data_IF_958880737553
#
_entry.id   IF_958880737553
#
_cell.length_a   1.000
_cell.length_b   1.000
_cell.length_c   1.000
_cell.angle_alpha   90.00
_cell.angle_beta   90.00
_cell.angle_gamma   90.00
#
_symmetry.space_group_name_H-M   'P 1'
#
loop_
_entity.id
_entity.type
_entity.pdbx_description
1 polymer ?
#
# COMPACT_ATOMS: atom_id res chain seq x y z
N UNK A 1 15.41 5.21 -3.84
CA UNK A 1 14.63 3.96 -3.50
C UNK A 1 13.54 3.98 -2.84
N UNK A 2 12.22 3.90 -3.03
CA UNK A 2 11.00 4.35 -2.67
C UNK A 2 11.28 3.56 -1.12
N UNK A 3 10.29 4.90 -0.36
CA UNK A 3 9.80 4.12 0.97
C UNK A 3 9.15 3.07 0.83
N UNK A 4 9.19 2.18 1.56
CA UNK A 4 8.09 1.16 1.88
C UNK A 4 6.60 1.92 2.49
N UNK A 5 5.96 0.91 1.70
CA UNK A 5 4.45 1.53 2.15
C UNK A 5 3.47 0.81 3.70
N UNK A 6 2.87 1.70 4.48
CA UNK A 6 2.52 0.60 5.48
C UNK A 6 0.55 1.16 5.96
N UNK A 7 0.13 1.13 6.77
CA UNK A 7 -1.14 1.15 6.97
C UNK A 7 -1.21 2.86 7.12
N UNK A 8 -2.09 3.47 7.31
CA UNK A 8 -2.36 5.01 7.51
C UNK A 8 -1.70 5.84 6.41
N UNK A 9 -0.58 5.15 5.11
CA UNK A 9 -0.35 5.93 4.50
C UNK A 9 -0.78 6.61 3.53
N UNK A 10 -1.36 7.80 2.94
CA UNK A 10 -2.35 8.20 2.02
C UNK A 10 -1.81 7.58 0.33
N UNK A 11 -2.59 7.79 -0.28
CA UNK A 11 -2.52 7.47 -1.38
C UNK A 11 -2.42 8.69 -2.57
N UNK A 12 -2.43 8.97 -4.00
CA UNK A 12 -1.50 10.02 -4.81
C UNK A 12 -3.50 10.38 -4.87
N UNK A 13 -4.64 10.19 -4.54
CA UNK A 13 -5.64 10.54 -4.79
C UNK A 13 -5.92 12.16 -3.62
N UNK A 14 -5.52 11.99 -2.51
CA UNK A 14 -5.37 12.67 -1.45
C UNK A 14 -5.38 12.74 -0.06
N UNK A 15 -4.78 13.14 0.82
CA UNK A 15 -4.18 12.83 1.75
C UNK A 15 -5.61 12.53 2.78
N UNK A 16 -6.44 12.36 2.77
CA UNK A 16 -7.57 11.97 3.35
C UNK A 16 -7.91 9.99 3.26
N UNK A 17 -7.11 10.05 2.24
CA UNK A 17 -7.66 8.98 1.72
C UNK A 17 -6.36 7.78 1.75
N UNK A 18 -6.39 6.96 2.71
CA UNK A 18 -5.43 5.82 3.46
C UNK A 18 -5.68 4.35 2.71
N UNK A 19 -4.39 4.13 3.52
CA UNK A 19 -4.11 2.48 3.21
C UNK A 19 -4.81 1.96 4.43
N UNK A 20 -6.01 1.07 4.53
CA UNK A 20 -6.57 0.77 5.57
C UNK A 20 -6.49 -0.25 6.27
N UNK A 21 -5.96 -1.33 5.18
CA UNK A 21 -5.59 -2.81 5.50
C UNK A 21 -4.46 -2.89 4.89
N UNK A 22 -3.33 -3.63 5.41
CA UNK A 22 -2.21 -3.97 4.65
C UNK A 22 -2.09 -5.04 4.18
N UNK A 23 -2.52 -6.41 4.42
CA UNK A 23 -2.88 -7.41 3.55
C UNK A 23 -2.03 -8.50 4.24
N UNK A 24 -1.28 -7.83 5.33
CA UNK A 24 -0.72 -9.27 6.17
C UNK A 24 -0.40 -9.09 7.53
N UNK A 25 -0.26 -9.86 8.03
CA UNK A 25 -0.44 -9.33 9.91
C UNK A 25 1.10 -9.78 10.70
N UNK A 26 2.40 -9.99 9.92
CA UNK A 26 3.11 -10.53 10.62
C UNK A 26 4.28 -9.59 10.56
N UNK A 27 4.22 -8.17 10.04
CA UNK A 27 5.71 -7.47 10.29
C UNK A 27 5.10 -5.72 10.33
N UNK A 28 5.79 -5.37 10.53
CA UNK A 28 5.60 -3.87 11.40
C UNK A 28 6.47 -3.56 10.69
N UNK A 29 6.19 -1.92 10.59
CA UNK A 29 7.24 -0.54 10.08
C UNK A 29 7.07 0.65 10.73
N UNK A 30 7.54 0.86 11.62
CA UNK A 30 6.95 2.28 12.37
C UNK A 30 5.74 2.25 12.94
N UNK A 31 5.31 1.07 13.65
CA UNK A 31 3.97 0.72 14.49
C UNK A 31 2.65 0.41 13.95
N UNK A 32 3.10 0.25 12.00
CA UNK A 32 2.09 0.16 11.62
C UNK A 32 2.48 -1.02 10.22
N UNK A 33 1.51 -2.02 10.51
CA UNK A 33 1.92 -3.02 9.45
C UNK A 33 2.31 -2.54 7.83
N UNK A 34 3.39 -3.08 7.54
CA UNK A 34 4.07 -2.67 6.23
C UNK A 34 3.15 -3.52 5.06
N UNK A 35 2.44 -2.84 4.12
CA UNK A 35 1.47 -3.08 3.14
C UNK A 35 2.03 -3.70 2.17
N UNK A 36 1.11 -4.47 1.74
CA UNK A 36 1.68 -5.31 0.50
C UNK A 36 0.76 -5.66 -0.90
N UNK A 37 0.69 -5.97 -1.53
CA UNK A 37 0.24 -6.45 -3.13
C UNK A 37 -0.95 -7.79 -2.45
N UNK A 38 -2.16 -7.47 -2.92
CA UNK A 38 -2.82 -8.36 -2.35
C UNK A 38 -4.23 -8.62 -2.98
N UNK A 39 -4.12 -8.09 -4.45
CA UNK A 39 -5.24 -7.78 -5.34
C UNK A 39 -6.54 -9.14 -5.59
N UNK A 40 -6.39 -10.10 -4.84
CA UNK A 40 -7.22 -10.98 -4.60
C UNK A 40 -7.72 -10.92 -3.31
N UNK A 41 -7.47 -9.82 -2.76
CA UNK A 41 -7.80 -10.28 -0.96
C UNK A 41 -8.97 -9.23 -1.13
N UNK A 42 -9.42 -8.66 0.45
CA UNK A 42 -10.49 -7.89 0.47
C UNK A 42 -10.06 -6.11 0.04
N UNK A 43 -10.94 -5.35 -0.12
CA UNK A 43 -10.02 -3.73 -0.24
C UNK A 43 -8.79 -3.66 0.62
N UNK A 44 -8.12 -2.85 0.42
CA UNK A 44 -7.10 -2.13 1.28
C UNK A 44 -6.79 -0.36 1.03
N UNK A 45 -7.98 -0.04 0.60
CA UNK A 45 -7.79 1.19 0.67
C UNK A 45 -9.01 2.14 0.86
N UNK A 46 -8.94 2.85 1.88
CA UNK A 46 -10.74 4.09 1.67
C UNK A 46 -11.06 4.34 0.53
N UNK A 47 -12.53 4.49 -0.02
CA UNK A 47 -13.16 4.93 -1.47
C UNK A 47 -13.07 6.10 -1.48
N UNK A 48 -12.33 6.47 -2.76
CA UNK A 48 -11.92 7.96 -2.86
C UNK A 48 -12.61 7.96 -4.49
N UNK A 49 -13.24 8.67 -4.66
CA UNK A 49 -14.33 8.92 -4.68
C UNK A 49 -15.33 7.83 -4.66
N UNK A 50 -16.07 7.83 -4.32
CA UNK A 50 -17.32 6.66 -3.37
C UNK A 50 -17.99 5.81 -4.99
N UNK A 51 -17.30 5.99 -5.99
CA UNK A 51 -17.11 5.37 -7.13
C UNK A 51 -16.20 4.40 -7.36
N UNK A 52 -14.73 4.62 -6.89
CA UNK A 52 -13.66 3.65 -6.85
C UNK A 52 -14.08 2.84 -5.57
N UNK A 53 -14.15 1.95 -5.28
CA UNK A 53 -14.61 1.04 -4.37
C UNK A 53 -13.40 -0.47 -4.47
N UNK A 54 -13.50 -1.08 -3.25
CA UNK A 54 -12.88 -2.60 -3.38
C UNK A 54 -11.59 -2.34 -3.90
N UNK A 55 -10.48 -1.22 -3.88
CA UNK A 55 -9.57 -0.59 -4.25
C UNK A 55 -7.87 -1.18 -3.02
N UNK A 56 -7.14 -2.16 -4.14
CA UNK A 56 -6.22 -3.14 -3.64
C UNK A 56 -5.43 -2.59 -4.02
N UNK A 57 -3.83 -2.76 -3.84
CA UNK A 57 -2.64 -2.81 -4.10
C UNK A 57 -2.31 -3.81 -4.98
N UNK A 58 -2.16 -3.39 -6.68
CA UNK A 58 -1.81 -4.69 -7.54
C UNK A 58 -0.32 -4.46 -7.95
N UNK A 59 0.46 -3.76 -7.57
CA UNK A 59 1.84 -3.75 -7.71
C UNK A 59 2.94 -3.33 -6.33
N UNK A 60 3.68 -4.50 -6.01
CA UNK A 60 4.65 -4.47 -5.08
C UNK A 60 6.03 -4.83 -5.81
N UNK A 61 6.89 -4.77 -4.79
CA UNK A 61 8.26 -5.02 -5.05
C UNK A 61 8.52 -6.53 -5.72
N UNK A 62 9.80 -6.10 -6.92
CA UNK A 62 10.03 -7.84 -7.05
C UNK A 62 10.53 -8.46 -6.65
N UNK A 63 11.87 -8.02 -5.19
CA UNK A 63 12.38 -8.63 -4.61
C UNK A 63 12.08 -9.03 -3.13
N UNK A 64 11.03 -7.96 -2.56
CA UNK A 64 10.74 -7.79 -1.43
C UNK A 64 9.34 -8.41 -1.34
N UNK A 65 9.39 -9.98 -0.19
CA UNK A 65 8.07 -10.15 0.13
C UNK A 65 7.89 -10.75 1.29
N UNK A 66 6.38 -10.24 1.78
CA UNK A 66 6.08 -10.84 2.96
C UNK A 66 4.97 -11.68 3.27
N UNK A 67 4.60 -12.87 3.25
CA UNK A 67 3.42 -14.08 3.71
C UNK A 67 3.08 -14.40 2.19
N UNK A 68 4.96 -14.33 1.34
CA UNK A 68 4.21 -14.89 -0.36
C UNK A 68 3.62 -13.50 -1.14
N UNK A 69 3.94 -12.25 -0.44
CA UNK A 69 2.82 -11.02 -1.54
C UNK A 69 4.10 -10.22 -1.17
N UNK A 70 4.06 -9.22 -2.47
CA UNK A 70 5.19 -8.29 -2.95
C UNK A 70 4.64 -6.90 -1.95
N UNK A 71 5.91 -6.17 -1.20
CA UNK A 71 6.09 -5.27 -0.20
C UNK A 71 5.71 -4.33 -1.37
N UNK A 72 4.42 -3.29 -0.55
CA UNK A 72 4.40 -2.24 -1.01
C UNK A 72 5.23 -1.04 -1.38
N UNK A 73 5.41 0.22 -1.69
CA UNK A 73 6.33 1.22 -1.71
C UNK A 73 5.52 2.00 -2.64
N UNK A 74 5.77 3.49 -1.96
CA UNK A 74 5.25 4.70 -2.65
C UNK A 74 5.74 4.77 -4.14
N UNK A 75 4.38 5.00 -4.56
CA UNK A 75 3.96 4.51 -6.00
C UNK A 75 3.83 3.43 -6.65
N UNK A 76 3.69 2.76 -5.93
CA UNK A 76 3.21 1.18 -6.16
C UNK A 76 1.60 1.43 -6.66
N UNK A 77 0.85 0.64 -7.61
CA UNK A 77 -0.08 0.79 -8.22
C UNK A 77 -1.46 -0.06 -7.71
N UNK A 78 -2.78 0.95 -7.81
CA UNK A 78 -3.12 0.30 -7.04
C UNK A 78 -4.69 0.05 -8.11
N UNK A 79 -5.75 -0.67 -8.20
CA UNK A 79 -6.62 -1.20 -9.09
C UNK A 79 -7.33 -0.17 -9.25
N UNK A 80 -7.58 0.81 -9.06
CA UNK A 80 -7.81 2.08 -9.46
C UNK A 80 -7.70 3.07 -10.14
N UNK A 81 -6.60 2.83 -10.61
CA UNK A 81 -5.93 3.44 -11.73
C UNK A 81 -4.68 4.99 -11.12
N UNK A 82 -5.15 4.72 -9.36
CA UNK A 82 -4.18 5.67 -8.66
C UNK A 82 -3.19 4.82 -8.08
N UNK A 83 -2.09 5.63 -7.63
CA UNK A 83 -0.93 5.19 -6.93
C UNK A 83 -0.66 5.19 -5.19
N UNK A 84 -0.08 4.59 -4.82
CA UNK A 84 0.18 5.01 -3.39
C UNK A 84 1.02 6.27 -3.42
N UNK A 85 0.65 7.28 -2.64
CA UNK A 85 1.56 8.28 -2.92
C UNK A 85 3.34 8.56 -3.09
N UNK A 86 3.79 9.30 -3.89
CA UNK A 86 5.29 9.25 -3.49
C UNK A 86 5.79 10.46 -2.67
N UNK A 87 5.15 10.51 -2.17
CA UNK A 87 5.56 11.39 -0.66
C UNK A 87 5.64 10.88 0.63
N UNK A 88 4.97 9.70 0.61
CA UNK A 88 4.62 9.47 1.98
C UNK A 88 6.52 8.58 2.17
N UNK A 89 6.35 8.76 3.90
CA UNK A 89 8.13 8.82 4.03
C UNK A 89 7.97 7.23 5.39
N UNK A 90 8.51 6.62 5.75
CA UNK A 90 9.20 5.45 6.14
C UNK A 90 10.40 5.16 6.87
N UNK A 91 11.20 4.20 7.38
CA UNK A 91 12.32 4.11 8.03
C UNK A 91 13.11 3.36 7.00
N UNK A 92 12.29 2.62 6.16
CA UNK A 92 12.41 1.52 5.31
C UNK A 92 12.34 1.52 4.03
N UNK A 93 13.45 1.21 3.07
CA UNK A 93 12.85 1.45 1.71
C UNK A 93 13.35 0.05 0.89
N UNK A 94 12.74 -0.21 -0.26
CA UNK A 94 12.75 -1.30 -1.04
C UNK A 94 13.64 -1.44 -1.86
N UNK A 95 14.51 -2.26 -2.95
CA UNK A 95 15.37 -2.16 -3.73
C UNK A 95 15.05 -1.46 -4.94
#
# INVERSE_FOLDING_TARGET
>A
MPNIARESHNISSGPAYVITRAGQTSVYLDGFLVAVADATGAAQVSNHPSSHNNIKIDEGSATMFIEDKPVAFAGSGLTCSHTISSTITSTATVD
#
